data_IF_706260476859
#
_entry.id   IF_706260476859
#
_cell.length_a   1.000
_cell.length_b   1.000
_cell.length_c   1.000
_cell.angle_alpha   90.00
_cell.angle_beta   90.00
_cell.angle_gamma   90.00
#
_symmetry.space_group_name_H-M   'P 1'
#
loop_
_entity.id
_entity.type
_entity.pdbx_description
1 polymer ?
#
# COMPACT_ATOMS: atom_id res chain seq x y z
N UNK A 1 4.76 -0.19 10.25
CA UNK A 1 3.80 -0.07 8.73
C UNK A 1 2.52 -1.68 9.19
N UNK A 2 1.65 -1.21 9.53
CA UNK A 2 0.29 -2.07 9.40
C UNK A 2 0.49 -3.30 8.51
N UNK A 3 0.53 -4.94 9.04
CA UNK A 3 0.28 -6.04 8.29
C UNK A 3 -1.31 -5.57 7.13
N UNK A 4 -1.22 -5.59 5.85
CA UNK A 4 -2.53 -5.34 5.44
C UNK A 4 -3.59 -6.35 5.28
N UNK A 5 -2.97 -8.10 5.75
CA UNK A 5 -3.57 -9.03 5.77
C UNK A 5 -2.89 -9.83 7.24
N UNK A 6 -3.77 -10.71 7.53
CA UNK A 6 -3.04 -11.75 8.41
C UNK A 6 -1.94 -12.85 7.58
N UNK A 7 -0.26 -13.11 8.33
CA UNK A 7 0.25 -13.33 7.44
C UNK A 7 0.33 -15.12 7.52
N UNK A 8 -0.72 -15.51 9.24
CA UNK A 8 -0.95 -16.81 9.78
C UNK A 8 -2.18 -17.61 9.11
N UNK A 9 -3.22 -16.73 8.42
CA UNK A 9 -4.21 -17.21 8.01
C UNK A 9 -4.11 -18.30 6.88
N UNK A 10 -4.58 -19.29 7.01
CA UNK A 10 -4.21 -20.37 6.09
C UNK A 10 -4.77 -19.83 4.64
N UNK A 11 -4.17 -20.09 3.66
CA UNK A 11 -4.49 -20.25 2.26
C UNK A 11 -5.49 -20.81 1.80
N UNK A 12 -6.70 -20.14 1.40
CA UNK A 12 -7.54 -20.83 0.33
C UNK A 12 -7.39 -20.62 -0.79
N UNK A 13 -7.49 -22.34 -1.35
CA UNK A 13 -7.98 -22.29 -2.82
C UNK A 13 -8.87 -21.00 -3.74
N UNK A 14 -8.91 -20.27 -3.89
CA UNK A 14 -9.62 -19.65 -5.01
C UNK A 14 -9.30 -19.54 -6.36
N UNK A 15 -10.89 -19.51 -6.87
CA UNK A 15 -11.37 -19.76 -8.29
C UNK A 15 -10.77 -18.70 -9.10
N UNK A 16 -10.46 -18.20 -10.12
CA UNK A 16 -9.63 -17.00 -10.52
C UNK A 16 -9.27 -17.00 -12.30
N UNK A 17 -10.25 -16.37 -12.95
CA UNK A 17 -9.64 -16.69 -14.46
C UNK A 17 -8.72 -15.57 -14.78
N UNK A 18 -7.57 -16.29 -15.45
CA UNK A 18 -6.53 -15.59 -15.88
C UNK A 18 -6.15 -16.07 -17.56
N UNK A 19 -5.95 -14.91 -18.17
CA UNK A 19 -5.48 -14.81 -19.50
C UNK A 19 -4.50 -16.21 -19.84
N UNK A 20 -4.38 -17.01 -20.71
CA UNK A 20 -4.36 -18.24 -20.66
C UNK A 20 -2.32 -18.16 -21.08
N UNK A 21 -2.35 -17.40 -22.12
CA UNK A 21 -0.85 -17.02 -22.85
C UNK A 21 -0.09 -16.55 -21.43
N UNK A 22 -0.69 -15.88 -20.72
CA UNK A 22 0.38 -15.29 -19.62
C UNK A 22 0.53 -16.45 -18.27
N UNK A 23 -0.45 -17.10 -18.18
CA UNK A 23 -0.58 -18.45 -17.28
C UNK A 23 0.50 -19.28 -17.96
N UNK A 24 0.60 -19.39 -19.14
CA UNK A 24 1.59 -20.65 -19.85
C UNK A 24 3.04 -19.73 -20.02
N UNK A 25 3.37 -18.31 -20.05
CA UNK A 25 4.38 -18.00 -19.99
C UNK A 25 4.99 -17.95 -18.45
N UNK A 26 4.12 -17.69 -17.56
CA UNK A 26 4.61 -17.80 -16.21
C UNK A 26 4.94 -19.29 -16.06
N UNK A 27 4.31 -20.22 -16.09
CA UNK A 27 4.87 -22.02 -15.76
C UNK A 27 5.77 -22.02 -16.31
N UNK A 28 6.18 -21.16 -17.88
CA UNK A 28 7.51 -21.92 -18.36
C UNK A 28 8.78 -21.17 -18.02
N UNK A 29 8.59 -20.00 -16.81
CA UNK A 29 9.29 -19.38 -16.25
C UNK A 29 9.60 -20.07 -14.91
N UNK A 30 8.82 -20.58 -15.00
CA UNK A 30 8.74 -21.41 -13.09
C UNK A 30 8.10 -20.41 -11.68
N UNK A 31 7.62 -19.57 -12.47
CA UNK A 31 6.85 -18.24 -11.32
C UNK A 31 6.04 -18.50 -10.82
N UNK A 32 6.45 -18.72 -9.36
CA UNK A 32 5.54 -18.92 -8.15
C UNK A 32 4.36 -18.13 -8.14
N UNK A 33 3.37 -18.37 -8.81
CA UNK A 33 1.72 -17.84 -9.28
C UNK A 33 1.40 -17.70 -7.64
N UNK A 34 1.32 -18.01 -6.89
CA UNK A 34 0.56 -18.33 -5.65
C UNK A 34 1.09 -16.92 -4.88
N UNK A 35 2.91 -17.13 -4.85
CA UNK A 35 3.61 -16.17 -4.09
C UNK A 35 3.23 -14.85 -5.05
N UNK A 36 3.01 -14.51 -6.19
CA UNK A 36 3.54 -13.69 -7.18
C UNK A 36 1.74 -13.01 -6.77
N UNK A 37 0.79 -13.76 -6.45
CA UNK A 37 -0.37 -13.08 -6.81
C UNK A 37 -0.70 -12.92 -5.27
N UNK A 38 -0.08 -13.08 -4.46
CA UNK A 38 -0.20 -12.60 -2.87
C UNK A 38 0.83 -11.49 -2.62
N UNK A 39 2.04 -11.09 -3.28
CA UNK A 39 2.24 -10.10 -3.40
C UNK A 39 1.70 -8.45 -4.19
N UNK A 40 1.75 -9.13 -5.50
CA UNK A 40 0.40 -8.09 -5.91
C UNK A 40 -0.60 -7.77 -5.55
N UNK A 41 -1.72 -8.64 -4.62
CA UNK A 41 -2.97 -8.27 -4.25
C UNK A 41 -2.27 -7.00 -2.88
N UNK A 42 -0.70 -7.48 -2.14
CA UNK A 42 -0.81 -6.65 -0.83
C UNK A 42 -0.29 -5.60 -0.92
N UNK A 43 0.15 -6.01 -2.17
CA UNK A 43 0.78 -3.88 -2.88
C UNK A 43 -0.43 -2.86 -3.46
N UNK A 44 -1.63 -4.04 -3.90
CA UNK A 44 -2.80 -3.43 -4.54
C UNK A 44 -3.62 -2.88 -3.15
N UNK A 45 -3.42 -3.53 -1.74
CA UNK A 45 -4.39 -2.86 -0.83
C UNK A 45 -3.63 -2.19 -0.03
N UNK A 46 -2.41 -1.85 -0.41
CA UNK A 46 -1.68 -0.76 0.74
C UNK A 46 -1.63 0.27 0.25
N UNK A 47 -1.86 0.40 -1.85
CA UNK A 47 -2.15 1.35 -2.48
C UNK A 47 -3.55 1.93 -1.86
N UNK A 48 -4.45 0.70 -1.91
CA UNK A 48 -5.98 1.86 -1.52
C UNK A 48 -6.15 2.15 -0.50
N UNK A 49 -5.14 1.54 0.58
CA UNK A 49 -5.63 1.90 2.07
C UNK A 49 -4.61 3.57 2.34
N UNK A 50 -3.23 3.74 1.41
CA UNK A 50 -2.93 5.01 1.66
C UNK A 50 -4.10 5.93 0.97
N UNK A 51 -4.22 5.26 -0.33
CA UNK A 51 -5.14 6.47 -0.85
C UNK A 51 -6.63 7.27 -0.01
N UNK A 52 -7.39 5.93 0.35
CA UNK A 52 -8.01 6.20 1.65
C UNK A 52 -7.53 6.93 2.99
N UNK A 53 -6.45 6.85 3.36
CA UNK A 53 -6.33 7.54 4.24
C UNK A 53 -5.69 9.14 3.80
N UNK A 54 -4.75 8.79 2.50
CA UNK A 54 -5.14 10.71 2.46
C UNK A 54 -6.23 11.05 2.18
N UNK A 55 -7.85 10.73 1.93
CA UNK A 55 -8.98 10.77 1.43
C UNK A 55 -9.18 11.28 2.88
N UNK A 56 -9.31 10.82 4.08
CA UNK A 56 -9.86 10.70 5.35
C UNK A 56 -8.93 11.89 5.66
N UNK A 57 -7.93 11.74 5.87
CA UNK A 57 -7.18 12.58 6.34
C UNK A 57 -6.88 14.28 5.77
N UNK A 58 -7.57 14.42 4.41
CA UNK A 58 -7.16 15.56 4.04
C UNK A 58 -7.45 16.91 4.49
N UNK A 59 -8.31 17.46 5.06
CA UNK A 59 -8.80 18.15 6.24
C UNK A 59 -7.85 18.31 7.10
N UNK A 60 -7.39 17.09 7.78
CA UNK A 60 -6.76 17.64 8.83
C UNK A 60 -5.39 17.83 8.61
N UNK A 61 -4.91 17.41 7.69
CA UNK A 61 -3.08 17.80 6.43
C UNK A 61 -3.63 19.18 6.53
N UNK A 62 -4.56 19.82 5.41
CA UNK A 62 -5.37 20.81 5.55
C UNK A 62 -4.78 22.07 6.51
N UNK A 63 -5.92 21.67 7.46
CA UNK A 63 -5.79 22.57 8.81
C UNK A 63 -3.89 22.33 9.61
N UNK A 64 -3.81 21.57 9.58
CA UNK A 64 -1.92 21.06 9.98
C UNK A 64 -0.95 22.63 8.95
N UNK A 65 -1.76 22.27 7.87
CA UNK A 65 -0.21 23.52 6.82
C UNK A 65 -0.86 24.61 7.05
N UNK A 66 -1.72 24.59 7.02
CA UNK A 66 -2.05 26.64 7.32
C UNK A 66 -1.43 26.41 8.81
N UNK A 67 -1.35 25.66 9.98
CA UNK A 67 -0.94 26.22 11.38
C UNK A 67 0.58 26.31 10.92
N UNK A 68 0.95 25.62 10.70
CA UNK A 68 2.31 25.65 9.93
C UNK A 68 2.66 26.90 9.10
N UNK A 69 1.95 27.65 8.29
CA UNK A 69 2.35 28.25 7.75
C UNK A 69 1.83 29.60 8.49
N UNK A 70 1.23 29.69 9.47
CA UNK A 70 0.68 30.57 10.28
C UNK A 70 1.82 30.57 11.43
N UNK A 71 1.96 29.68 11.79
CA UNK A 71 3.04 29.65 13.40
C UNK A 71 4.27 29.15 13.15
N UNK A 72 5.04 28.72 11.85
CA UNK A 72 5.86 28.06 11.75
C UNK A 72 6.11 25.98 12.06
N UNK A 73 7.09 25.52 11.98
CA UNK A 73 7.19 24.29 12.63
C UNK A 73 7.78 24.43 13.91
N UNK A 74 7.37 23.82 15.15
CA UNK A 74 8.54 23.61 16.38
C UNK A 74 9.69 23.39 16.47
N UNK A 75 10.06 22.84 15.29
CA UNK A 75 11.70 22.89 15.06
C UNK A 75 12.05 24.16 14.30
N UNK A 76 11.50 25.14 13.93
CA UNK A 76 12.41 26.43 13.13
C UNK A 76 13.27 27.18 13.99
N UNK A 77 13.48 27.19 14.90
CA UNK A 77 14.27 27.65 16.05
C UNK A 77 15.50 26.83 16.25
N UNK A 78 15.27 25.68 16.26
CA UNK A 78 16.60 24.49 16.73
C UNK A 78 17.57 24.06 15.56
N UNK A 79 17.06 24.57 14.23
CA UNK A 79 18.07 23.64 12.92
C UNK A 79 18.99 24.74 12.80
N UNK A 80 19.82 24.87 13.52
CA UNK A 80 21.20 25.02 13.45
C UNK A 80 22.36 24.22 12.41
N UNK A 81 22.90 24.88 11.52
CA UNK A 81 23.57 24.66 10.61
C UNK A 81 25.16 24.95 10.61
#
# INVERSE_FOLDING_TARGET
>A
MHATFDRKAQKKATNLSVNEDLLAKARKLNINLSATLEAALDEALKKRHREQWLADNRQAIAAYNTHVEEHGVFSDGLRGF
#
